data_IF_364963838093
#
_entry.id   IF_364963838093
#
_cell.length_a   1.000
_cell.length_b   1.000
_cell.length_c   1.000
_cell.angle_alpha   90.00
_cell.angle_beta   90.00
_cell.angle_gamma   90.00
#
_symmetry.space_group_name_H-M   'P 1'
#
loop_
_entity.id
_entity.type
_entity.pdbx_description
1 polymer ?
#
# COMPACT_ATOMS: atom_id res chain seq x y z
N UNK A 1 -21.04 30.05 33.41
CA UNK A 1 -20.23 29.29 32.72
C UNK A 1 -20.33 27.95 33.66
N UNK A 2 -21.44 27.10 33.22
CA UNK A 2 -21.75 25.72 33.97
C UNK A 2 -21.10 24.40 32.91
N UNK A 3 -20.07 24.61 33.63
CA UNK A 3 -19.32 22.79 33.78
C UNK A 3 -20.34 21.73 33.77
N UNK A 4 -21.11 20.99 32.68
CA UNK A 4 -22.03 20.12 33.12
C UNK A 4 -21.23 18.92 33.27
N UNK A 5 -20.93 18.27 34.79
CA UNK A 5 -20.37 17.04 35.06
C UNK A 5 -20.94 16.14 33.44
N UNK A 6 -19.32 15.80 33.00
CA UNK A 6 -19.61 14.67 32.44
C UNK A 6 -19.89 13.47 33.30
N UNK A 7 -20.94 12.60 32.27
CA UNK A 7 -21.58 11.73 33.44
C UNK A 7 -20.15 10.42 33.05
N UNK A 8 -20.29 9.77 33.94
CA UNK A 8 -19.09 8.54 34.28
C UNK A 8 -19.03 7.63 32.71
N UNK A 9 -20.55 7.20 32.19
CA UNK A 9 -20.23 6.64 31.09
C UNK A 9 -19.90 7.39 30.10
N UNK A 10 -19.96 8.73 29.97
CA UNK A 10 -19.60 9.37 28.61
C UNK A 10 -17.51 9.24 29.04
N UNK A 11 -17.39 9.46 29.65
CA UNK A 11 -16.15 9.89 30.15
C UNK A 11 -15.78 8.49 29.54
N UNK A 12 -16.24 7.12 30.34
CA UNK A 12 -15.41 5.94 29.61
C UNK A 12 -15.59 5.59 28.16
N UNK A 13 -16.57 6.01 27.71
CA UNK A 13 -16.57 6.07 26.14
C UNK A 13 -15.54 6.91 25.41
N UNK A 14 -15.47 7.95 25.75
CA UNK A 14 -13.90 9.19 25.51
C UNK A 14 -12.90 8.16 25.45
N UNK A 15 -12.62 7.97 26.96
CA UNK A 15 -11.53 7.38 26.91
C UNK A 15 -11.63 5.98 26.06
N UNK A 16 -12.50 4.89 25.55
CA UNK A 16 -11.74 3.56 25.20
C UNK A 16 -11.53 3.96 23.47
N UNK A 17 -12.56 5.25 23.36
CA UNK A 17 -12.13 6.32 21.88
C UNK A 17 -11.48 6.24 21.54
N UNK A 18 -10.27 7.29 22.62
CA UNK A 18 -9.09 7.27 22.28
C UNK A 18 -7.81 6.10 22.55
N UNK A 19 -8.33 5.43 22.72
CA UNK A 19 -7.70 4.13 22.98
C UNK A 19 -7.26 3.38 21.49
N UNK A 20 -8.75 3.54 21.09
CA UNK A 20 -9.00 2.77 19.90
C UNK A 20 -8.13 3.75 18.83
N UNK A 21 -8.55 5.13 18.85
CA UNK A 21 -7.47 6.10 18.32
C UNK A 21 -5.99 5.92 17.84
N UNK A 22 -5.80 5.53 19.05
CA UNK A 22 -3.80 5.21 19.27
C UNK A 22 -3.85 3.34 18.64
N UNK A 23 -4.88 2.30 18.37
CA UNK A 23 -4.56 1.63 17.71
C UNK A 23 -4.64 1.86 16.42
N UNK A 24 -5.74 2.61 15.27
CA UNK A 24 -5.69 2.91 14.60
C UNK A 24 -4.54 3.56 13.81
N UNK A 25 -3.52 4.56 14.89
CA UNK A 25 -2.47 4.78 14.64
C UNK A 25 -1.59 3.66 14.17
N UNK A 26 -1.36 3.32 15.27
CA UNK A 26 -0.33 1.57 14.96
C UNK A 26 -0.87 1.10 13.72
N UNK A 27 -2.26 0.54 13.65
CA UNK A 27 -2.36 -0.34 12.43
C UNK A 27 -1.30 -0.08 11.31
N UNK A 28 -1.31 1.37 10.98
CA UNK A 28 -0.73 2.09 9.61
C UNK A 28 0.31 1.64 9.29
N UNK A 29 0.95 1.42 10.59
CA UNK A 29 2.64 1.24 10.10
C UNK A 29 2.91 -0.14 11.01
N UNK A 30 1.95 -1.30 10.83
CA UNK A 30 2.17 -2.29 11.24
C UNK A 30 2.29 -3.39 10.25
N UNK A 31 2.57 -4.68 9.41
CA UNK A 31 2.31 -6.14 8.75
C UNK A 31 0.87 -6.37 9.62
N UNK A 32 -0.32 -6.33 8.52
CA UNK A 32 -1.31 -6.48 8.85
C UNK A 32 -1.56 -7.94 8.56
N UNK A 33 -0.74 -8.49 7.73
CA UNK A 33 -0.47 -10.23 7.11
C UNK A 33 0.28 -10.55 6.53
N UNK A 34 0.99 -11.68 6.58
CA UNK A 34 1.76 -12.58 5.74
C UNK A 34 1.39 -13.61 4.82
N UNK A 35 2.26 -13.77 3.91
CA UNK A 35 2.36 -14.70 2.97
C UNK A 35 3.96 -15.17 2.63
N UNK A 36 3.61 -16.69 2.54
CA UNK A 36 5.08 -17.14 2.67
C UNK A 36 4.86 -18.55 1.47
N UNK A 37 5.88 -18.96 0.67
CA UNK A 37 5.79 -19.72 -0.92
C UNK A 37 7.23 -20.58 -0.22
N UNK A 38 6.95 -22.15 0.00
CA UNK A 38 7.87 -23.15 0.05
C UNK A 38 7.77 -23.95 -1.11
N UNK A 39 9.05 -24.07 -1.60
CA UNK A 39 9.25 -25.04 -2.58
C UNK A 39 10.23 -26.20 -2.45
N UNK A 40 10.85 -27.26 -3.06
CA UNK A 40 12.41 -27.33 -2.85
C UNK A 40 13.51 -26.88 -3.77
N UNK A 41 12.97 -25.79 -4.06
CA UNK A 41 13.94 -25.01 -5.29
C UNK A 41 14.52 -23.84 -4.31
N UNK A 42 13.49 -23.49 -3.12
CA UNK A 42 13.79 -22.52 -1.91
C UNK A 42 13.98 -23.28 -0.75
N UNK A 43 15.77 -23.42 -0.75
CA UNK A 43 16.55 -24.17 0.41
C UNK A 43 16.03 -23.43 1.74
N UNK A 44 15.56 -23.42 2.95
CA UNK A 44 15.17 -23.38 4.32
C UNK A 44 16.82 -22.86 5.07
N UNK A 45 17.67 -23.51 3.92
CA UNK A 45 19.28 -22.82 4.47
C UNK A 45 18.91 -21.19 3.64
N UNK A 46 18.57 -20.84 2.83
CA UNK A 46 18.72 -19.25 2.39
C UNK A 46 16.93 -18.98 2.51
N UNK A 47 16.25 -19.25 2.54
CA UNK A 47 15.07 -19.09 2.53
C UNK A 47 14.31 -19.84 3.77
N UNK A 48 14.60 -19.29 4.83
CA UNK A 48 14.39 -19.79 6.24
C UNK A 48 12.64 -19.84 6.63
N UNK A 49 12.04 -18.87 6.48
CA UNK A 49 10.41 -18.59 6.06
C UNK A 49 10.15 -18.39 5.29
N UNK A 50 10.74 -19.09 4.00
CA UNK A 50 10.00 -19.24 2.53
C UNK A 50 10.20 -18.22 1.59
N UNK A 51 9.74 -18.03 0.44
CA UNK A 51 9.80 -16.37 -0.22
C UNK A 51 8.37 -15.58 0.65
N UNK A 52 9.22 -15.35 1.20
CA UNK A 52 7.72 -14.39 2.16
C UNK A 52 7.71 -12.70 1.78
N UNK A 53 6.44 -12.36 1.84
CA UNK A 53 5.94 -11.09 1.70
C UNK A 53 4.96 -9.86 2.78
N UNK A 54 5.49 -9.56 3.45
CA UNK A 54 4.48 -8.53 4.34
C UNK A 54 3.10 -7.55 3.53
N UNK A 55 2.06 -7.84 4.07
CA UNK A 55 0.78 -6.92 3.54
C UNK A 55 0.86 -6.08 4.78
N UNK A 56 1.04 -4.56 4.02
CA UNK A 56 1.11 -2.80 5.05
C UNK A 56 -0.59 -2.63 4.26
N UNK A 57 -1.11 -1.45 5.35
CA UNK A 57 -2.21 -0.44 4.80
C UNK A 57 -1.43 0.07 3.88
N UNK A 58 -0.18 0.67 3.45
CA UNK A 58 0.76 1.12 2.39
C UNK A 58 1.27 0.72 1.73
N UNK A 59 1.46 -0.71 1.73
CA UNK A 59 2.54 -1.41 0.84
C UNK A 59 2.67 -2.47 1.04
N UNK A 60 3.17 -3.53 0.45
CA UNK A 60 3.62 -4.93 -0.02
C UNK A 60 5.35 -5.11 0.23
N UNK A 61 5.99 -5.27 0.93
CA UNK A 61 7.04 -5.29 1.67
C UNK A 61 7.76 -6.85 1.30
N UNK A 62 9.27 -6.96 1.83
CA UNK A 62 9.97 -8.03 1.70
C UNK A 62 9.83 -8.38 3.54
N UNK A 63 9.44 -9.52 2.96
CA UNK A 63 9.34 -10.42 4.47
C UNK A 63 10.73 -11.27 4.60
N UNK A 64 11.24 -11.57 3.70
CA UNK A 64 12.96 -12.52 3.67
C UNK A 64 13.99 -11.20 4.78
N UNK A 65 14.67 -12.68 5.82
CA UNK A 65 15.55 -11.57 6.52
C UNK A 65 17.36 -11.64 6.43
N UNK A 66 17.80 -11.14 6.26
CA UNK A 66 19.45 -11.46 5.63
C UNK A 66 19.92 -12.61 6.62
N UNK A 67 20.56 -13.40 5.97
CA UNK A 67 21.08 -14.72 6.78
C UNK A 67 22.68 -14.87 6.16
N UNK A 68 23.24 -14.83 7.74
CA UNK A 68 24.59 -15.12 7.97
C UNK A 68 24.82 -16.34 8.44
N UNK A 69 25.46 -17.03 7.44
CA UNK A 69 26.26 -18.50 7.70
C UNK A 69 27.87 -18.58 6.89
N UNK A 70 28.31 -19.55 7.11
CA UNK A 70 29.86 -19.56 6.78
C UNK A 70 30.13 -20.01 5.57
N UNK A 71 29.22 -20.54 4.71
CA UNK A 71 29.17 -20.99 3.86
C UNK A 71 28.42 -19.89 2.57
N UNK A 72 27.14 -19.11 3.06
CA UNK A 72 26.24 -18.63 2.71
C UNK A 72 26.55 -17.36 3.54
N UNK A 73 27.46 -16.05 2.49
CA UNK A 73 27.21 -14.84 3.03
C UNK A 73 26.32 -13.90 2.36
N UNK A 74 25.57 -13.11 2.43
CA UNK A 74 24.98 -12.24 1.72
C UNK A 74 25.20 -10.91 1.82
N UNK A 75 25.73 -10.14 1.76
CA UNK A 75 25.78 -8.83 1.88
C UNK A 75 24.07 -7.67 1.89
N UNK A 76 23.16 -8.06 1.15
CA UNK A 76 22.12 -7.62 1.69
C UNK A 76 20.75 -8.52 1.59
N UNK A 77 19.51 -8.43 2.07
CA UNK A 77 18.20 -9.69 2.25
C UNK A 77 18.09 -10.05 0.79
N UNK A 78 17.41 -10.98 0.77
CA UNK A 78 16.91 -11.49 -0.36
C UNK A 78 15.59 -10.88 -0.80
N UNK A 79 15.41 -10.31 -1.91
CA UNK A 79 14.27 -9.38 -2.26
C UNK A 79 12.88 -10.31 -2.32
N UNK A 80 12.49 -10.95 -1.47
CA UNK A 80 11.23 -11.67 -1.87
C UNK A 80 10.15 -11.36 -2.21
N UNK A 81 9.78 -10.05 -2.35
CA UNK A 81 9.10 -9.43 -3.36
C UNK A 81 9.16 -9.91 -5.33
N UNK A 82 10.61 -9.66 -5.34
CA UNK A 82 11.17 -10.08 -6.89
C UNK A 82 10.75 -11.18 -7.28
N UNK A 83 10.75 -12.24 -5.68
CA UNK A 83 11.21 -13.78 -6.30
C UNK A 83 9.19 -14.01 -6.31
N UNK A 84 8.87 -13.12 -5.50
CA UNK A 84 7.21 -13.76 -5.47
C UNK A 84 6.60 -13.40 -6.96
N UNK A 85 7.22 -12.22 -7.29
CA UNK A 85 6.58 -11.32 -8.52
C UNK A 85 7.33 -12.46 -10.13
N UNK A 86 8.06 -12.82 -10.01
CA UNK A 86 9.09 -13.96 -10.83
C UNK A 86 8.00 -15.32 -10.62
N UNK A 87 7.56 -15.80 -9.81
CA UNK A 87 6.74 -17.30 -9.21
C UNK A 87 5.23 -16.75 -10.24
N UNK A 88 4.60 -15.85 -9.82
CA UNK A 88 3.62 -15.20 -10.06
C UNK A 88 3.33 -15.23 -11.91
N UNK A 89 4.66 -14.29 -12.34
CA UNK A 89 5.32 -14.36 -13.93
C UNK A 89 4.52 -15.33 -14.25
N UNK A 90 5.45 -16.78 -14.15
CA UNK A 90 5.71 -17.86 -14.79
C UNK A 90 4.20 -18.45 -14.38
N UNK A 91 3.08 -18.69 -13.84
CA UNK A 91 1.72 -18.72 -13.80
C UNK A 91 0.83 -18.03 -14.30
N UNK A 92 1.21 -16.96 -14.88
CA UNK A 92 0.09 -15.75 -15.61
C UNK A 92 -0.10 -15.18 -14.58
N UNK A 93 0.11 -14.65 -13.64
CA UNK A 93 -0.43 -13.65 -12.30
C UNK A 93 0.40 -12.67 -12.49
N UNK A 94 -0.45 -11.43 -12.67
CA UNK A 94 0.19 -10.24 -12.40
C UNK A 94 1.29 -9.87 -11.36
N UNK A 95 1.95 -9.20 -11.42
CA UNK A 95 3.09 -8.42 -10.51
C UNK A 95 2.24 -7.79 -8.62
N UNK A 96 2.44 -8.16 -7.69
CA UNK A 96 1.83 -8.11 -6.19
C UNK A 96 1.67 -6.51 -6.49
N UNK A 97 2.48 -5.62 -7.25
CA UNK A 97 1.89 -4.04 -7.48
C UNK A 97 0.59 -3.81 -8.28
N UNK A 98 0.02 -4.71 -8.79
CA UNK A 98 -0.81 -4.55 -9.28
C UNK A 98 -2.12 -4.64 -8.58
N UNK A 99 -2.18 -5.36 -7.64
CA UNK A 99 -3.49 -5.90 -6.33
C UNK A 99 -3.53 -4.14 -5.82
N UNK A 100 -4.59 -3.99 -4.94
CA UNK A 100 -4.96 -2.95 -4.19
C UNK A 100 -4.49 -1.78 -4.59
N UNK A 101 -4.17 -1.23 -5.83
CA UNK A 101 -3.64 0.00 -6.17
C UNK A 101 -4.64 0.94 -5.53
N UNK A 102 -5.65 1.32 -5.11
CA UNK A 102 -6.50 2.45 -4.92
C UNK A 102 -6.64 2.30 -3.62
N UNK A 103 -6.86 1.24 -2.73
CA UNK A 103 -6.61 0.74 -1.33
C UNK A 103 -5.42 1.43 -0.81
N UNK A 104 -4.37 1.16 -1.46
CA UNK A 104 -2.89 1.69 -1.19
C UNK A 104 -2.56 2.88 -1.26
N UNK A 105 -3.28 3.74 -2.11
CA UNK A 105 -2.70 4.73 -2.73
C UNK A 105 -3.93 5.64 -1.76
N UNK A 106 -5.29 5.69 -1.34
CA UNK A 106 -5.73 6.00 -0.67
C UNK A 106 -5.67 5.78 0.94
N UNK A 107 -4.88 4.98 1.17
CA UNK A 107 -5.23 4.39 2.85
C UNK A 107 -4.75 5.21 3.69
N UNK A 108 -3.85 6.23 3.76
CA UNK A 108 -3.17 7.48 4.78
C UNK A 108 -4.74 8.14 5.02
N UNK A 109 -5.40 8.73 3.93
CA UNK A 109 -6.91 9.21 4.08
C UNK A 109 -7.94 8.29 4.51
N UNK A 110 -7.94 7.09 3.93
CA UNK A 110 -9.30 6.05 4.46
C UNK A 110 -8.90 5.74 6.13
N UNK A 111 -7.50 5.69 6.92
CA UNK A 111 -7.18 5.57 7.98
C UNK A 111 -7.67 6.94 9.07
N UNK A 112 -7.20 8.03 8.07
CA UNK A 112 -7.56 9.62 8.70
C UNK A 112 -8.87 9.86 9.21
N UNK A 113 -9.68 9.45 7.49
CA UNK A 113 -11.35 9.52 7.57
C UNK A 113 -11.88 8.44 9.08
N UNK A 114 -11.65 6.96 8.94
CA UNK A 114 -11.93 6.82 10.60
C UNK A 114 -11.64 7.19 11.42
N UNK A 115 -10.02 7.86 11.55
CA UNK A 115 -10.03 8.82 13.27
C UNK A 115 -10.86 9.88 13.28
N UNK A 116 -11.56 10.70 12.19
CA UNK A 116 -12.56 11.45 12.16
C UNK A 116 -13.69 11.14 12.61
N UNK A 117 -14.12 9.98 12.08
CA UNK A 117 -15.35 9.47 13.07
C UNK A 117 -14.95 8.98 14.32
N UNK A 118 -14.14 8.31 14.62
CA UNK A 118 -14.41 8.45 16.25
C UNK A 118 -14.26 9.42 16.75
N UNK A 119 -13.41 10.70 16.62
CA UNK A 119 -13.48 11.74 17.01
C UNK A 119 -14.92 12.05 17.10
N UNK A 120 -15.74 12.22 15.91
CA UNK A 120 -16.41 12.34 15.88
C UNK A 120 -18.01 11.68 16.44
N UNK A 121 -17.66 10.71 16.97
CA UNK A 121 -18.39 9.45 18.04
C UNK A 121 -18.34 9.33 19.52
N UNK A 122 -16.96 10.39 20.02
CA UNK A 122 -16.49 10.38 21.03
C UNK A 122 -17.49 11.68 21.51
N UNK A 123 -18.40 12.36 20.78
CA UNK A 123 -18.92 13.68 21.58
C UNK A 123 -20.37 13.70 21.44
N UNK A 124 -20.86 13.72 22.22
CA UNK A 124 -22.60 13.76 22.25
C UNK A 124 -22.77 14.97 22.10
N UNK A 125 -22.07 16.01 22.44
CA UNK A 125 -23.10 17.55 22.03
C UNK A 125 -23.07 17.63 20.04
N UNK A 126 -24.13 17.28 20.14
CA UNK A 126 -24.01 17.33 18.32
C UNK A 126 -23.98 18.84 17.46
N UNK A 127 -23.86 20.28 17.82
CA UNK A 127 -22.63 20.96 17.56
C UNK A 127 -21.31 21.19 17.79
N UNK A 128 -20.94 20.71 18.58
CA UNK A 128 -19.53 20.32 18.96
C UNK A 128 -19.03 19.43 17.44
N UNK A 129 -19.93 17.88 17.78
CA UNK A 129 -19.17 16.78 16.88
C UNK A 129 -19.81 17.50 15.54
N UNK A 130 -20.84 18.03 14.69
CA UNK A 130 -20.72 18.23 13.36
C UNK A 130 -19.52 19.66 13.17
N UNK A 131 -18.75 20.34 14.34
CA UNK A 131 -17.21 20.89 13.84
C UNK A 131 -16.41 20.51 13.99
N UNK A 132 -16.57 19.34 14.90
CA UNK A 132 -15.03 18.32 14.80
C UNK A 132 -15.24 17.49 12.90
N UNK A 133 -16.43 16.86 12.83
CA UNK A 133 -16.55 16.29 11.67
C UNK A 133 -16.23 17.34 10.29
N UNK A 134 -16.77 18.79 10.23
CA UNK A 134 -16.47 19.35 9.19
C UNK A 134 -15.29 19.86 9.22
N UNK A 135 -14.46 19.96 10.22
CA UNK A 135 -13.16 20.73 9.85
C UNK A 135 -12.42 19.32 9.87
N UNK A 136 -12.62 18.19 10.36
CA UNK A 136 -11.78 17.05 10.13
C UNK A 136 -12.05 16.86 8.89
N UNK A 137 -13.47 16.71 8.20
CA UNK A 137 -13.78 16.13 6.52
C UNK A 137 -13.37 16.92 5.51
N UNK A 138 -13.36 18.27 5.82
CA UNK A 138 -12.45 19.15 5.01
C UNK A 138 -11.29 19.24 4.83
N UNK A 139 -10.62 19.26 6.27
CA UNK A 139 -8.69 19.22 6.21
C UNK A 139 -8.73 17.58 5.43
N UNK A 140 -9.45 16.46 5.44
CA UNK A 140 -8.85 15.66 4.74
C UNK A 140 -9.15 15.47 3.07
N UNK A 141 -10.61 16.09 2.78
CA UNK A 141 -10.71 16.51 1.45
C UNK A 141 -9.79 17.90 0.71
N UNK A 142 -9.49 18.49 1.39
CA UNK A 142 -8.43 19.62 0.70
C UNK A 142 -7.47 18.80 0.72
N UNK A 143 -6.60 18.02 1.86
CA UNK A 143 -5.36 17.36 1.74
C UNK A 143 -5.45 16.22 0.83
N UNK A 144 -6.34 15.56 0.16
CA UNK A 144 -6.87 14.60 -0.52
C UNK A 144 -6.59 14.84 -2.34
N UNK A 145 -7.16 16.16 -1.86
CA UNK A 145 -7.66 16.76 -3.15
C UNK A 145 -5.96 17.04 -3.84
N UNK A 146 -5.31 18.37 -2.71
CA UNK A 146 -3.77 18.27 -3.03
C UNK A 146 -2.71 17.51 -3.59
N UNK A 147 -3.25 16.17 -3.18
CA UNK A 147 -2.16 14.59 -3.26
C UNK A 147 -2.56 14.06 -4.09
N UNK A 148 -4.17 13.80 -5.04
CA UNK A 148 -4.58 13.22 -5.57
C UNK A 148 -4.03 13.90 -7.36
N UNK A 149 -4.63 15.50 -7.25
CA UNK A 149 -4.93 16.59 -8.14
C UNK A 149 -3.31 17.26 -8.63
N UNK A 150 -3.15 17.65 -6.92
CA UNK A 150 -2.09 19.08 -7.12
C UNK A 150 -1.09 18.53 -7.81
N UNK A 151 -0.33 19.82 -8.30
CA UNK A 151 0.80 19.91 -9.12
C UNK A 151 1.79 19.30 -7.59
N UNK A 152 3.30 18.28 -7.81
CA UNK A 152 4.28 18.00 -7.18
C UNK A 152 3.15 16.95 -6.00
N UNK A 153 1.73 16.57 -5.76
CA UNK A 153 0.68 16.38 -4.89
C UNK A 153 1.11 14.77 -4.32
N UNK A 154 1.99 13.97 -4.95
CA UNK A 154 2.99 12.56 -4.36
C UNK A 154 3.85 12.88 -3.55
N UNK A 155 4.38 14.82 -3.10
CA UNK A 155 5.32 14.53 -2.11
C UNK A 155 3.86 14.91 -0.99
N UNK A 156 2.71 14.48 -1.13
CA UNK A 156 2.13 14.31 0.17
C UNK A 156 1.57 13.30 0.62
N UNK A 157 2.10 12.51 -0.06
CA UNK A 157 1.88 10.67 -0.01
C UNK A 157 2.61 9.98 1.09
N UNK A 158 2.50 8.64 2.17
CA UNK A 158 3.42 8.18 3.17
C UNK A 158 4.10 7.58 2.42
N UNK A 159 5.41 8.04 3.11
CA UNK A 159 6.27 7.43 2.75
C UNK A 159 7.07 5.68 2.75
N UNK A 160 6.02 5.08 3.04
CA UNK A 160 5.85 3.51 2.72
C UNK A 160 5.13 3.27 1.49
N UNK A 161 4.32 4.00 1.38
CA UNK A 161 3.66 3.71 -0.42
C UNK A 161 4.86 4.33 -1.60
N UNK A 162 5.46 5.21 -0.98
CA UNK A 162 6.19 5.96 -2.17
C UNK A 162 7.58 4.75 -2.35
N UNK A 163 8.09 4.07 -1.35
CA UNK A 163 9.20 3.30 -0.74
C UNK A 163 8.12 2.19 -1.98
N UNK A 164 7.32 1.40 -1.31
CA UNK A 164 6.29 0.28 -1.87
C UNK A 164 6.58 0.71 -3.59
N UNK A 165 6.09 1.39 -4.03
CA UNK A 165 6.00 1.90 -5.47
C UNK A 165 7.89 1.89 -6.20
N UNK A 166 8.50 2.26 -5.68
CA UNK A 166 9.79 2.05 -6.36
C UNK A 166 10.72 0.90 -5.81
N UNK A 167 10.56 0.52 -4.95
CA UNK A 167 10.78 -1.32 -4.74
C UNK A 167 10.48 -1.66 -5.89
N UNK A 168 8.72 -1.78 -6.25
CA UNK A 168 8.14 -2.68 -7.37
C UNK A 168 8.56 -2.53 -8.94
N UNK A 169 9.17 -1.07 -8.82
CA UNK A 169 10.07 -1.02 -10.21
C UNK A 169 11.41 -0.88 -10.64
N UNK A 170 12.32 -0.63 -8.70
CA UNK A 170 13.84 -0.79 -8.80
C UNK A 170 14.24 -2.10 -8.82
N UNK A 171 13.52 -3.38 -9.04
CA UNK A 171 13.79 -4.91 -9.23
C UNK A 171 14.25 -4.67 -11.26
N UNK A 172 13.89 -3.60 -11.77
CA UNK A 172 14.55 -3.50 -13.13
C UNK A 172 15.76 -2.85 -13.30
N UNK A 173 16.24 -2.67 -12.23
CA UNK A 173 18.08 -2.18 -12.39
C UNK A 173 18.72 -3.71 -11.94
N UNK A 174 18.45 -4.85 -11.62
CA UNK A 174 19.38 -6.23 -11.65
C UNK A 174 18.98 -6.33 -12.36
N UNK A 175 18.47 -6.03 -13.83
CA UNK A 175 17.95 -6.82 -15.16
C UNK A 175 18.42 -6.21 -16.23
N UNK A 176 19.16 -4.68 -16.60
CA UNK A 176 19.74 -3.82 -16.85
C UNK A 176 20.53 -3.06 -16.92
N UNK A 177 21.84 -3.27 -16.98
CA UNK A 177 23.55 -2.27 -16.40
C UNK A 177 23.15 -1.23 -15.67
N UNK A 178 23.46 -1.23 -14.35
CA UNK A 178 23.99 -0.95 -13.70
C UNK A 178 24.08 1.11 -13.07
N UNK A 179 24.08 1.38 -12.22
CA UNK A 179 25.05 2.30 -11.40
C UNK A 179 24.81 2.25 -9.74
N UNK A 180 25.84 1.84 -9.05
CA UNK A 180 25.86 1.83 -7.62
C UNK A 180 26.04 1.40 -6.43
N UNK A 181 27.07 0.21 -6.44
CA UNK A 181 27.47 -0.02 -5.09
C UNK A 181 27.11 -1.27 -4.80
N UNK A 182 28.11 -2.40 -4.68
CA UNK A 182 28.16 -3.83 -4.05
C UNK A 182 26.49 -4.66 -4.13
N UNK A 183 26.31 -5.32 -4.94
CA UNK A 183 25.94 -6.77 -4.65
C UNK A 183 25.81 -7.30 -6.45
N UNK A 184 26.78 -8.67 -6.10
CA UNK A 184 27.41 -9.54 -6.82
C UNK A 184 27.46 -9.31 -8.22
N UNK A 185 27.54 -8.62 -9.07
CA UNK A 185 27.41 -8.67 -10.31
C UNK A 185 28.02 -8.03 -10.91
N UNK A 186 29.36 -7.23 -10.38
CA UNK A 186 30.23 -6.32 -11.13
C UNK A 186 31.61 -6.91 -11.59
N UNK A 187 31.80 -8.25 -11.45
CA UNK A 187 32.83 -8.91 -12.08
C UNK A 187 32.53 -9.50 -13.19
N UNK A 188 31.27 -9.41 -13.98
CA UNK A 188 31.41 -10.42 -14.84
C UNK A 188 31.34 -8.99 -16.52
N UNK A 189 31.23 -8.41 -16.33
CA UNK A 189 30.87 -7.11 -17.48
C UNK A 189 32.04 -6.15 -17.26
N UNK A 190 32.44 -6.26 -16.16
CA UNK A 190 34.03 -5.80 -16.06
C UNK A 190 35.23 -6.26 -16.50
N UNK A 191 34.73 -7.78 -16.78
CA UNK A 191 35.93 -9.53 -17.48
C UNK A 191 35.53 -8.89 -18.89
N UNK A 192 34.29 -8.66 -19.09
CA UNK A 192 33.55 -8.68 -20.70
C UNK A 192 34.59 -7.39 -21.15
N UNK A 193 33.76 -6.46 -20.51
CA UNK A 193 34.70 -5.17 -21.21
C UNK A 193 36.36 -5.36 -21.53
N UNK A 194 37.18 -6.02 -20.45
CA UNK A 194 38.56 -5.83 -20.60
C UNK A 194 38.90 -6.92 -21.99
N UNK A 195 37.98 -8.42 -22.30
CA UNK A 195 38.20 -8.77 -22.62
C UNK A 195 37.84 -8.35 -24.15
N UNK A 196 36.73 -7.51 -24.56
CA UNK A 196 36.63 -6.66 -25.68
C UNK A 196 37.82 -5.51 -26.01
N UNK A 197 38.34 -4.56 -24.54
CA UNK A 197 39.71 -3.83 -25.36
C UNK A 197 40.20 -4.60 -25.17
N UNK A 198 41.41 -5.95 -25.14
CA UNK A 198 42.36 -7.15 -25.36
C UNK A 198 42.01 -7.36 -26.69
N UNK A 199 40.65 -7.06 -27.43
CA UNK A 199 40.48 -7.40 -28.46
C UNK A 199 40.20 -6.44 -29.14
N UNK A 200 40.71 -5.24 -29.01
CA UNK A 200 41.15 -4.32 -29.90
C UNK A 200 40.01 -3.46 -30.73
N UNK A 201 38.16 -3.66 -29.87
CA UNK A 201 37.42 -3.20 -30.05
C UNK A 201 36.98 -2.20 -28.70
N UNK A 202 37.20 -0.55 -29.20
CA UNK A 202 37.04 -0.01 -28.24
C UNK A 202 35.56 0.52 -28.34
N UNK A 203 34.91 0.38 -26.93
CA UNK A 203 34.13 0.44 -26.33
C UNK A 203 33.17 1.96 -25.86
N UNK A 204 33.04 2.93 -26.83
CA UNK A 204 32.47 4.02 -26.04
C UNK A 204 31.28 4.23 -25.69
N UNK A 205 30.73 4.82 -24.28
CA UNK A 205 29.60 4.66 -23.46
C UNK A 205 28.93 5.96 -23.75
N UNK A 206 27.96 6.06 -24.08
CA UNK A 206 27.20 7.55 -24.05
C UNK A 206 26.83 8.43 -22.83
N UNK A 207 27.38 8.13 -21.26
CA UNK A 207 26.87 8.65 -20.44
C UNK A 207 27.98 10.06 -19.96
N UNK A 208 28.71 9.97 -20.92
CA UNK A 208 29.33 11.87 -20.02
C UNK A 208 28.43 12.82 -20.86
N UNK A 209 26.89 12.47 -20.37
CA UNK A 209 26.31 13.97 -20.26
C UNK A 209 26.34 14.46 -18.74
N UNK A 210 27.47 15.43 -18.28
CA UNK A 210 27.85 16.16 -16.96
C UNK A 210 26.73 15.93 -16.34
N UNK A 211 27.36 14.78 -15.08
CA UNK A 211 26.75 14.68 -13.78
C UNK A 211 26.88 16.40 -13.58
N UNK A 212 26.28 17.71 -13.26
CA UNK A 212 25.89 18.82 -12.52
C UNK A 212 25.20 17.93 -11.26
N UNK A 213 26.03 18.69 -10.20
CA UNK A 213 25.49 18.68 -8.55
C UNK A 213 25.79 17.26 -7.61
N UNK A 214 27.13 17.22 -7.20
CA UNK A 214 26.89 16.17 -5.81
C UNK A 214 26.98 16.99 -4.90
N UNK A 215 26.72 18.03 -4.90
CA UNK A 215 26.01 18.90 -3.29
C UNK A 215 24.82 18.77 -3.50
N UNK A 216 23.30 18.39 -3.67
CA UNK A 216 22.17 18.65 -3.27
C UNK A 216 22.08 17.18 -2.94
N UNK A 217 22.25 16.10 -3.47
CA UNK A 217 22.05 14.97 -2.55
C UNK A 217 22.31 14.50 -1.24
N UNK A 218 23.53 15.68 -0.69
CA UNK A 218 23.03 14.84 1.03
C UNK A 218 22.04 16.05 1.88
N UNK A 219 21.28 16.34 0.99
CA UNK A 219 20.25 17.41 2.12
C UNK A 219 18.81 16.60 1.93
N UNK A 220 18.93 15.95 0.56
CA UNK A 220 17.11 15.43 0.90
C UNK A 220 17.14 14.52 1.44
N UNK A 221 16.04 14.23 2.00
CA UNK A 221 14.78 13.52 2.94
C UNK A 221 14.64 11.88 2.33
N UNK A 222 14.76 10.86 2.57
CA UNK A 222 14.63 9.63 2.15
C UNK A 222 13.45 9.32 0.95
N UNK A 223 12.62 9.85 1.56
CA UNK A 223 11.28 10.00 0.44
C UNK A 223 11.50 10.79 -0.37
N UNK A 224 12.38 12.21 -0.27
CA UNK A 224 12.40 12.99 -1.97
C UNK A 224 13.20 12.26 -2.73
N UNK A 225 14.18 11.35 -1.95
CA UNK A 225 15.25 10.31 -2.80
C UNK A 225 14.39 9.72 -4.21
N UNK A 226 13.99 8.90 -3.45
CA UNK A 226 12.80 8.45 -3.68
C UNK A 226 11.43 8.40 -4.75
N UNK A 227 11.19 9.63 -4.76
CA UNK A 227 10.12 10.48 -5.41
C UNK A 227 10.91 10.63 -6.62
N UNK A 228 12.34 11.28 -7.04
CA UNK A 228 13.10 12.29 -7.45
C UNK A 228 13.28 10.72 -9.06
N UNK A 229 13.82 9.73 -8.24
CA UNK A 229 13.66 8.40 -8.80
C UNK A 229 12.89 7.87 -9.50
N UNK A 230 11.29 8.06 -9.25
CA UNK A 230 10.59 8.08 -9.76
C UNK A 230 10.11 8.85 -10.87
N UNK A 231 10.28 9.77 -10.91
CA UNK A 231 10.09 10.97 -11.84
C UNK A 231 11.39 10.88 -12.72
N UNK A 232 12.63 10.78 -12.88
CA UNK A 232 13.57 9.58 -13.79
C UNK A 232 12.88 8.45 -14.50
N UNK A 233 12.39 8.01 -13.79
CA UNK A 233 11.94 6.54 -14.07
C UNK A 233 10.90 7.16 -15.37
N UNK A 234 9.81 7.73 -15.18
CA UNK A 234 9.00 8.79 -15.66
C UNK A 234 9.64 9.46 -16.81
N UNK A 235 10.07 10.40 -17.04
CA UNK A 235 11.21 11.02 -17.65
C UNK A 235 11.68 10.15 -18.90
N UNK A 236 12.20 9.02 -18.72
CA UNK A 236 13.03 7.85 -19.14
C UNK A 236 11.59 7.39 -20.24
N UNK A 237 10.22 6.81 -19.69
CA UNK A 237 9.46 6.47 -20.21
C UNK A 237 8.60 7.57 -21.24
N UNK A 238 8.88 8.57 -21.11
CA UNK A 238 8.59 9.87 -21.89
C UNK A 238 9.34 9.62 -23.05
N UNK A 239 11.01 9.87 -23.02
CA UNK A 239 11.43 10.20 -24.02
C UNK A 239 11.66 8.88 -24.54
N UNK A 240 11.50 7.65 -24.84
CA UNK A 240 11.13 6.91 -24.82
C UNK A 240 9.95 6.47 -25.87
N UNK A 241 8.89 7.89 -25.69
CA UNK A 241 7.68 7.34 -26.54
C UNK A 241 6.82 7.03 -25.65
N UNK A 242 6.71 6.21 -24.27
CA UNK A 242 5.71 5.23 -23.79
C UNK A 242 4.64 5.98 -22.97
N UNK A 243 4.86 7.28 -22.80
CA UNK A 243 4.15 8.51 -22.16
C UNK A 243 4.40 9.47 -22.74
N UNK A 244 3.04 10.56 -23.14
CA UNK A 244 2.98 11.80 -23.65
C UNK A 244 3.03 12.96 -23.00
N UNK A 245 2.89 12.54 -21.63
CA UNK A 245 2.25 13.76 -20.69
C UNK A 245 3.73 14.14 -19.94
N UNK A 246 3.63 15.46 -19.70
CA UNK A 246 4.96 16.11 -19.25
C UNK A 246 4.66 15.28 -17.32
N UNK A 247 5.63 15.04 -16.42
CA UNK A 247 5.38 14.85 -15.30
C UNK A 247 5.13 16.20 -14.65
N UNK A 248 3.68 15.90 -13.50
CA UNK A 248 2.82 16.96 -12.88
C UNK A 248 3.36 16.55 -10.91
N UNK A 249 3.69 15.60 -11.11
CA UNK A 249 4.17 14.91 -9.99
C UNK A 249 2.66 14.90 -8.93
N UNK A 250 1.44 14.70 -9.71
CA UNK A 250 0.23 14.40 -8.93
C UNK A 250 -0.02 13.11 -9.03
N UNK A 251 -0.53 12.16 -7.54
CA UNK A 251 -0.41 10.97 -6.99
C UNK A 251 -1.48 10.31 -8.83
N UNK A 252 -2.59 11.10 -8.90
CA UNK A 252 -3.07 10.50 -9.95
C UNK A 252 -2.60 10.35 -11.16
N UNK A 253 -1.43 10.84 -11.76
CA UNK A 253 -0.53 10.61 -12.82
C UNK A 253 0.28 9.68 -12.41
N UNK A 254 0.98 9.65 -10.95
CA UNK A 254 1.80 8.17 -10.80
C UNK A 254 1.39 7.00 -10.45
N UNK A 255 0.16 7.41 -9.95
CA UNK A 255 -0.40 5.80 -9.33
C UNK A 255 -1.05 5.13 -11.33
N UNK A 256 -1.47 5.91 -12.28
CA UNK A 256 -1.86 5.39 -13.44
C UNK A 256 -0.57 4.88 -14.37
N UNK A 257 0.58 6.04 -14.29
CA UNK A 257 1.55 5.31 -14.90
C UNK A 257 2.32 3.98 -13.94
N UNK A 258 2.35 4.47 -13.23
CA UNK A 258 3.02 3.30 -12.11
C UNK A 258 2.29 1.85 -12.57
N UNK A 259 0.68 1.42 -12.23
CA UNK A 259 -0.06 0.84 -12.42
C UNK A 259 0.44 -0.16 -14.17
N UNK A 260 0.26 0.94 -14.90
CA UNK A 260 0.49 0.33 -16.63
C UNK A 260 2.14 0.22 -16.30
N UNK A 261 3.00 0.33 -15.89
CA UNK A 261 4.20 0.09 -16.03
C UNK A 261 4.53 -1.66 -15.80
N UNK A 262 3.93 -1.46 -14.54
CA UNK A 262 3.88 -2.59 -13.01
C UNK A 262 3.45 -4.27 -13.93
N UNK A 263 1.83 -3.62 -14.90
CA UNK A 263 1.00 -4.49 -15.62
C UNK A 263 1.90 -5.12 -16.84
N UNK A 264 2.74 -4.54 -17.57
CA UNK A 264 3.11 -4.57 -18.58
C UNK A 264 4.88 -4.96 -18.39
N UNK A 265 5.40 -5.07 -17.33
CA UNK A 265 6.62 -5.60 -17.02
C UNK A 265 6.79 -6.66 -17.57
N UNK A 266 6.29 -8.18 -16.91
CA UNK A 266 6.04 -9.03 -17.60
C UNK A 266 5.48 -9.70 -18.91
N UNK A 267 4.38 -8.55 -18.75
CA UNK A 267 3.25 -9.09 -20.17
C UNK A 267 2.98 -7.76 -20.60
N UNK A 268 3.56 -7.65 -21.71
CA UNK A 268 3.43 -6.50 -22.71
C UNK A 268 2.59 -6.61 -23.56
N UNK A 269 1.26 -6.47 -22.89
CA UNK A 269 -0.04 -6.93 -23.68
C UNK A 269 -0.88 -5.29 -23.30
N UNK A 270 -0.47 -4.18 -24.30
CA UNK A 270 -1.47 -2.77 -24.35
C UNK A 270 -2.73 -3.41 -24.59
N UNK A 271 -3.37 -4.23 -24.80
CA UNK A 271 -4.85 -4.43 -25.26
C UNK A 271 -5.63 -4.84 -24.54
N UNK A 272 -4.62 -5.01 -23.26
CA UNK A 272 -5.39 -5.58 -21.85
C UNK A 272 -5.06 -4.53 -20.73
N UNK A 273 -3.45 -4.08 -20.68
CA UNK A 273 -3.39 -3.17 -19.97
C UNK A 273 -4.07 -1.83 -19.91
N UNK A 274 -4.07 -1.27 -21.21
CA UNK A 274 -5.00 0.23 -21.40
C UNK A 274 -6.03 0.07 -20.62
N UNK A 275 -6.94 -0.60 -21.23
CA UNK A 275 -8.57 -0.88 -20.23
C UNK A 275 -8.17 -0.64 -18.94
N UNK A 276 -7.55 -2.07 -18.46
CA UNK A 276 -6.84 -1.45 -16.73
C UNK A 276 -6.56 -0.52 -16.32
N UNK A 277 -5.57 0.23 -17.54
CA UNK A 277 -5.12 1.93 -16.53
C UNK A 277 -6.66 2.83 -16.91
N UNK A 278 -6.88 2.54 -17.77
CA UNK A 278 -8.89 3.23 -17.78
C UNK A 278 -8.95 3.27 -16.54
N UNK A 279 -9.75 1.96 -16.43
CA UNK A 279 -10.70 1.36 -15.25
C UNK A 279 -10.03 2.19 -13.97
N UNK A 280 -8.88 1.92 -13.53
CA UNK A 280 -8.17 2.42 -12.40
C UNK A 280 -8.29 4.10 -12.15
N UNK A 281 -7.64 4.64 -13.45
CA UNK A 281 -8.24 6.77 -13.39
C UNK A 281 -9.55 6.81 -13.42
N UNK A 282 -10.60 6.05 -13.80
CA UNK A 282 -12.33 6.22 -13.12
C UNK A 282 -12.03 5.35 -11.75
N UNK A 283 -11.86 4.60 -11.46
CA UNK A 283 -11.66 4.11 -9.48
C UNK A 283 -10.96 5.16 -8.87
N UNK A 284 -10.51 5.84 -9.15
CA UNK A 284 -9.94 6.82 -8.82
C UNK A 284 -10.53 8.31 -8.19
N UNK A 285 -11.12 8.36 -9.43
CA UNK A 285 -11.84 9.65 -9.60
C UNK A 285 -13.47 9.27 -8.71
N UNK A 286 -13.86 7.79 -8.55
CA UNK A 286 -15.25 7.47 -8.07
C UNK A 286 -14.86 7.29 -6.47
N UNK A 287 -13.41 6.42 -5.74
CA UNK A 287 -13.54 6.99 -4.80
C UNK A 287 -13.30 7.70 -4.27
N UNK A 288 -12.58 8.84 -4.51
CA UNK A 288 -12.32 10.31 -4.20
C UNK A 288 -14.11 11.48 -4.02
N UNK A 289 -14.65 10.90 -5.03
CA UNK A 289 -15.83 11.44 -4.91
C UNK A 289 -16.83 10.54 -3.72
N UNK A 290 -16.79 9.11 -4.08
CA UNK A 290 -17.62 8.77 -3.52
C UNK A 290 -17.20 8.96 -1.24
N UNK A 291 -15.72 9.12 -1.25
CA UNK A 291 -15.38 9.87 0.41
C UNK A 291 -16.23 11.12 0.37
N UNK A 292 -16.21 12.01 -0.85
CA UNK A 292 -16.50 13.36 -0.45
C UNK A 292 -17.86 13.43 -0.02
N UNK A 293 -18.55 12.53 -0.92
CA UNK A 293 -20.49 12.20 -0.37
C UNK A 293 -20.68 11.41 1.04
N UNK A 294 -19.65 10.53 1.13
CA UNK A 294 -19.61 9.95 2.40
C UNK A 294 -19.42 10.99 3.59
N UNK A 295 -18.45 11.49 3.22
CA UNK A 295 -18.34 13.16 4.63
C UNK A 295 -19.78 13.38 4.77
N UNK A 296 -20.16 13.84 3.42
CA UNK A 296 -21.22 14.87 3.33
C UNK A 296 -22.43 14.16 3.79
N UNK A 297 -23.03 13.18 3.91
CA UNK A 297 -23.49 12.42 4.79
C UNK A 297 -23.47 12.08 6.02
N UNK A 298 -22.31 11.71 7.03
CA UNK A 298 -21.96 11.64 7.90
C UNK A 298 -22.43 13.02 8.70
N UNK A 299 -21.38 14.08 8.38
CA UNK A 299 -21.93 15.49 8.87
C UNK A 299 -23.61 15.81 8.90
N UNK A 300 -24.09 15.15 7.95
CA UNK A 300 -25.71 15.24 8.04
C UNK A 300 -25.96 14.60 8.98
N UNK A 301 -25.80 13.34 9.16
CA UNK A 301 -26.03 12.38 10.12
C UNK A 301 -25.71 12.67 11.63
N UNK A 302 -24.69 13.26 11.79
CA UNK A 302 -23.92 13.95 13.18
C UNK A 302 -25.17 15.00 13.56
N UNK A 303 -26.05 15.46 12.82
CA UNK A 303 -27.22 16.76 13.48
C UNK A 303 -28.04 16.06 14.84
N UNK A 304 -28.28 14.32 15.14
CA UNK A 304 -28.96 13.55 15.70
C UNK A 304 -27.82 12.75 16.91
N UNK A 305 -28.58 12.48 18.00
CA UNK A 305 -28.08 11.56 18.97
C UNK A 305 -28.51 10.46 18.51
N UNK A 306 -27.93 10.17 17.69
CA UNK A 306 -29.05 8.66 17.56
C UNK A 306 -29.60 8.22 15.40
N UNK A 307 -29.92 7.39 15.58
CA UNK A 307 -30.18 6.78 13.98
C UNK A 307 -28.33 6.18 13.44
N UNK A 308 -28.88 5.34 11.70
CA UNK A 308 -28.33 4.52 11.61
C UNK A 308 -26.66 5.31 10.89
N UNK A 309 -26.90 6.70 10.90
CA UNK A 309 -25.68 7.54 10.12
C UNK A 309 -24.76 7.90 11.03
N UNK A 310 -25.43 8.17 12.49
CA UNK A 310 -24.67 8.36 13.83
C UNK A 310 -23.94 7.13 14.05
N UNK A 311 -24.75 5.74 14.11
CA UNK A 311 -23.77 4.73 14.43
C UNK A 311 -22.61 4.26 13.55
N UNK A 312 -23.10 4.79 12.08
CA UNK A 312 -21.55 4.49 11.21
C UNK A 312 -20.22 4.76 11.54
N UNK A 313 -19.89 6.31 12.40
CA UNK A 313 -19.50 6.90 12.97
C UNK A 313 -18.56 5.84 13.71
N UNK A 314 -19.11 4.58 14.43
CA UNK A 314 -18.47 4.00 15.29
C UNK A 314 -18.21 2.24 14.75
N UNK A 315 -19.79 2.20 13.76
CA UNK A 315 -19.99 0.69 13.14
C UNK A 315 -18.67 -0.02 12.21
N UNK A 316 -18.55 1.62 11.87
CA UNK A 316 -17.61 1.49 10.25
C UNK A 316 -16.02 1.46 10.42
N UNK A 317 -15.74 1.81 11.62
CA UNK A 317 -14.35 1.93 12.05
C UNK A 317 -13.80 0.40 12.71
N UNK A 318 -15.25 -0.01 13.70
CA UNK A 318 -14.98 -1.43 14.74
C UNK A 318 -15.22 -2.68 13.18
N UNK A 319 -15.38 -2.45 11.92
CA UNK A 319 -15.78 -3.52 11.39
C UNK A 319 -14.55 -3.51 10.16
N UNK A 320 -13.16 -2.61 10.65
CA UNK A 320 -11.95 -2.60 10.07
C UNK A 320 -11.07 -3.68 9.43
N UNK A 321 -11.60 -5.30 10.37
CA UNK A 321 -11.02 -6.65 10.17
C UNK A 321 -11.35 -7.09 9.40
N UNK A 322 -12.85 -6.98 8.97
CA UNK A 322 -13.87 -7.36 8.15
C UNK A 322 -13.50 -6.81 6.40
N UNK A 323 -13.89 -5.71 6.62
CA UNK A 323 -13.31 -5.07 5.51
C UNK A 323 -11.78 -5.38 4.99
N UNK A 324 -10.71 -5.84 6.00
CA UNK A 324 -9.09 -6.06 5.67
C UNK A 324 -9.44 -7.16 4.54
N UNK A 325 -10.01 -8.41 5.55
CA UNK A 325 -10.15 -10.03 5.17
C UNK A 325 -11.02 -10.09 3.70
N UNK A 326 -12.24 -9.30 3.34
CA UNK A 326 -12.74 -9.16 2.08
C UNK A 326 -12.10 -8.49 0.97
N UNK A 327 -11.42 -7.30 1.30
CA UNK A 327 -10.19 -6.55 0.23
C UNK A 327 -9.35 -7.33 -0.07
N UNK A 328 -8.59 -8.37 1.09
CA UNK A 328 -7.58 -8.89 0.81
C UNK A 328 -7.93 -10.36 0.22
N UNK A 329 -8.98 -11.17 0.17
CA UNK A 329 -9.77 -11.84 -0.49
C UNK A 329 -9.97 -11.74 -2.11
N UNK A 330 -10.84 -10.58 -2.17
CA UNK A 330 -10.96 -10.05 -3.30
C UNK A 330 -10.15 -9.80 -4.15
N UNK A 331 -8.39 -9.39 -3.59
CA UNK A 331 -7.33 -9.30 -4.59
C UNK A 331 -7.02 -10.44 -4.74
N UNK A 332 -7.05 -11.68 -4.14
CA UNK A 332 -6.34 -13.05 -4.22
C UNK A 332 -7.29 -13.79 -5.18
N UNK A 333 -8.42 -13.77 -5.11
CA UNK A 333 -8.98 -13.75 -6.22
C UNK A 333 -8.77 -13.84 -7.55
N UNK A 334 -8.63 -12.21 -7.49
CA UNK A 334 -8.46 -11.36 -8.90
C UNK A 334 -7.17 -11.51 -9.53
N UNK A 335 -6.47 -12.44 -8.84
CA UNK A 335 -4.70 -12.59 -8.98
C UNK A 335 -5.12 -14.02 -9.56
N UNK A 336 -5.96 -14.93 -8.95
CA UNK A 336 -6.06 -16.38 -9.72
C UNK A 336 -7.30 -16.37 -10.94
N UNK A 337 -7.93 -15.09 -10.99
CA UNK A 337 -8.69 -15.45 -12.19
C UNK A 337 -8.48 -14.47 -12.97
N UNK A 338 -7.43 -13.27 -12.86
CA UNK A 338 -6.94 -12.79 -13.94
C UNK A 338 -5.96 -13.29 -14.30
N UNK A 339 -5.51 -14.45 -15.15
CA UNK A 339 -4.33 -15.32 -15.24
C UNK A 339 -4.14 -14.42 -16.87
N UNK A 340 -2.68 -14.11 -17.02
CA UNK A 340 -2.38 -13.94 -18.15
C UNK A 340 -1.75 -14.79 -19.06
N UNK A 341 -2.31 -14.70 -20.38
CA UNK A 341 -2.23 -16.19 -21.31
C UNK A 341 -0.13 -16.07 -21.63
N UNK A 342 -0.03 -15.73 -22.02
CA UNK A 342 1.76 -14.80 -21.87
C UNK A 342 2.49 -15.93 -20.53
N UNK A 343 1.98 -16.32 -19.64
CA UNK A 343 2.16 -16.94 -18.43
C UNK A 343 3.14 -18.16 -19.07
N UNK A 344 4.59 -18.85 -18.43
CA UNK A 344 5.22 -19.87 -18.98
C UNK A 344 4.31 -20.96 -18.78
N UNK A 345 3.43 -21.47 -17.61
CA UNK A 345 2.81 -22.27 -17.14
C UNK A 345 1.22 -21.54 -17.42
N UNK A 346 0.39 -22.24 -18.65
CA UNK A 346 -1.34 -22.34 -18.33
C UNK A 346 -1.73 -23.02 -16.60
N UNK A 347 -1.86 -22.49 -15.88
CA UNK A 347 -2.95 -23.12 -15.02
C UNK A 347 -3.89 -22.34 -15.06
N UNK A 348 -4.83 -23.76 -14.21
CA UNK A 348 -6.55 -23.10 -14.07
C UNK A 348 -6.68 -22.02 -13.19
N UNK A 349 -7.60 -21.27 -13.45
CA UNK A 349 -7.95 -20.48 -12.39
C UNK A 349 -8.30 -21.09 -11.32
N UNK A 350 -7.52 -20.28 -9.99
CA UNK A 350 -7.59 -20.90 -8.57
C UNK A 350 -7.84 -19.85 -7.65
N UNK A 351 -7.73 -20.27 -6.05
CA UNK A 351 -7.74 -19.19 -5.18
C UNK A 351 -6.57 -19.43 -4.57
N UNK A 352 -5.66 -18.18 -4.62
CA UNK A 352 -4.74 -18.35 -3.91
C UNK A 352 -5.07 -18.20 -2.18
N UNK A 353 -4.08 -19.21 -1.68
CA UNK A 353 -4.34 -19.16 0.19
C UNK A 353 -4.60 -18.03 0.83
N UNK A 354 -6.16 -17.98 1.20
CA UNK A 354 -6.32 -16.70 1.46
C UNK A 354 -5.54 -16.69 3.51
N UNK A 355 -6.08 -18.07 3.95
CA UNK A 355 -5.93 -18.32 5.27
C UNK A 355 -5.52 -19.45 5.55
N UNK A 356 -4.17 -20.43 6.36
CA UNK A 356 -4.02 -21.42 6.94
C UNK A 356 -3.09 -21.63 5.85
N UNK A 357 -2.74 -23.33 5.81
CA UNK A 357 -1.67 -23.66 4.54
C UNK A 357 -2.63 -24.14 3.63
N UNK A 358 -2.09 -24.33 2.38
CA UNK A 358 -2.28 -24.34 1.15
C UNK A 358 -1.28 -25.23 0.24
N UNK A 359 -1.64 -25.33 -0.92
CA UNK A 359 -0.80 -25.50 -2.33
C UNK A 359 -0.92 -25.67 -3.74
N UNK A 360 -0.11 -24.90 -4.21
CA UNK A 360 -0.38 -24.19 -5.80
C UNK A 360 1.00 -25.00 -6.31
N UNK A 361 0.49 -25.69 -7.71
CA UNK A 361 1.74 -26.59 -8.22
C UNK A 361 2.69 -27.30 -7.06
N UNK A 362 3.61 -26.81 -7.09
CA UNK A 362 4.73 -27.43 -6.41
C UNK A 362 5.20 -26.55 -5.30
N UNK A 363 4.47 -25.64 -4.93
CA UNK A 363 4.85 -24.37 -3.83
C UNK A 363 3.48 -24.61 -2.75
N UNK A 364 4.20 -25.13 -1.66
CA UNK A 364 3.29 -24.91 -0.12
C UNK A 364 3.19 -23.28 0.19
N UNK A 365 2.38 -23.09 0.39
CA UNK A 365 1.98 -21.56 0.83
C UNK A 365 1.58 -21.71 1.95
N UNK A 366 1.88 -20.50 2.32
CA UNK A 366 1.35 -20.45 4.02
C UNK A 366 0.87 -18.87 3.75
N UNK A 367 -0.63 -18.69 4.87
CA UNK A 367 -1.09 -17.10 4.73
C UNK A 367 -1.72 -16.77 6.13
N UNK A 368 -1.39 -16.04 7.13
CA UNK A 368 -1.74 -15.86 8.28
C UNK A 368 -1.75 -14.38 8.62
N UNK A 369 -3.10 -14.28 9.41
CA UNK A 369 -2.66 -12.82 10.32
C UNK A 369 -1.25 -11.82 10.81
N UNK A 370 -0.68 -10.88 11.07
CA UNK A 370 0.01 -10.47 11.58
C UNK A 370 -0.50 -9.50 12.50
N UNK A 371 0.82 -9.28 13.42
CA UNK A 371 0.54 -8.22 14.57
C UNK A 371 -0.84 -6.81 14.12
N UNK A 372 -0.11 -6.52 13.20
CA UNK A 372 -1.16 -5.14 12.76
C UNK A 372 -3.03 -6.05 12.82
N UNK A 373 -3.14 -7.07 12.11
CA UNK A 373 -4.36 -7.44 12.19
C UNK A 373 -4.58 -7.64 13.61
N UNK A 374 -4.15 -8.19 14.60
CA UNK A 374 -4.19 -8.63 15.98
C UNK A 374 -5.00 -6.96 16.75
N UNK A 375 -3.94 -6.04 16.51
CA UNK A 375 -4.16 -4.79 16.63
C UNK A 375 -5.28 -4.25 16.33
N UNK A 376 -5.86 -5.03 15.17
CA UNK A 376 -7.49 -4.40 14.32
C UNK A 376 -8.14 -5.19 14.80
N UNK A 377 -8.47 -6.10 15.30
CA UNK A 377 -9.63 -6.93 15.85
C UNK A 377 -9.31 -6.47 17.88
N UNK A 378 -8.27 -6.04 18.06
CA UNK A 378 -8.22 -5.50 19.79
C UNK A 378 -8.98 -4.62 19.30
N UNK A 379 -8.87 -3.56 18.21
CA UNK A 379 -9.60 -2.10 18.21
C UNK A 379 -11.22 -2.43 18.10
N UNK A 380 -11.79 -3.58 17.03
CA UNK A 380 -12.75 -3.57 16.91
C UNK A 380 -13.31 -4.11 18.26
N UNK A 381 -13.09 -4.80 19.25
CA UNK A 381 -13.37 -5.48 20.21
C UNK A 381 -13.19 -4.27 21.65
N UNK A 382 -12.50 -3.03 21.56
CA UNK A 382 -12.54 -1.39 22.55
C UNK A 382 -13.56 -1.02 21.86
N UNK A 383 -13.94 -0.78 20.46
CA UNK A 383 -14.83 0.04 19.93
C UNK A 383 -16.62 -1.06 20.28
N UNK A 384 -16.38 -2.21 20.65
CA UNK A 384 -17.82 -2.75 20.97
C UNK A 384 -18.24 -2.32 22.14
N UNK A 385 -16.90 -2.44 23.04
CA UNK A 385 -17.71 -1.85 24.27
C UNK A 385 -17.82 -0.57 24.01
N UNK A 386 -17.53 0.20 23.76
CA UNK A 386 -17.80 1.57 23.76
C UNK A 386 -18.93 1.72 23.13
N UNK A 387 -19.61 1.17 22.03
CA UNK A 387 -20.50 1.22 21.27
C UNK A 387 -21.78 0.78 22.19
N UNK A 388 -21.89 -0.18 22.86
CA UNK A 388 -22.68 -1.22 23.77
C UNK A 388 -22.77 0.34 24.78
N UNK A 389 -21.88 0.79 25.69
CA UNK A 389 -21.55 1.17 26.55
C UNK A 389 -22.37 2.97 25.91
N UNK A 390 -22.50 3.22 24.83
CA UNK A 390 -22.92 4.81 24.23
C UNK A 390 -24.30 4.23 23.87
N UNK A 391 -24.65 3.09 23.88
CA UNK A 391 -26.01 2.62 23.10
C UNK A 391 -27.10 2.90 24.91
N UNK A 392 -26.65 1.64 25.62
CA UNK A 392 -26.87 1.67 26.97
C UNK A 392 -27.50 3.35 27.40
N UNK A 393 -26.92 4.34 27.60
CA UNK A 393 -26.52 6.14 27.85
C UNK A 393 -27.69 6.12 27.11
N UNK A 394 -27.92 6.34 25.64
CA UNK A 394 -28.76 7.08 25.07
C UNK A 394 -30.11 6.35 25.40
N UNK A 395 -30.44 4.86 25.84
CA UNK A 395 -31.57 4.46 26.31
C UNK A 395 -31.75 4.88 27.29
N UNK A 396 -31.11 5.40 28.13
CA UNK A 396 -31.48 5.53 29.59
C UNK A 396 -31.72 7.27 29.43
N UNK A 397 -30.82 7.87 28.59
CA UNK A 397 -30.92 9.56 28.81
C UNK A 397 -32.24 10.14 27.88
N UNK A 398 -32.95 9.19 26.79
CA UNK A 398 -33.99 9.51 26.35
C UNK A 398 -35.47 8.91 26.81
N UNK A 399 -35.85 8.93 28.15
CA UNK A 399 -36.94 8.32 29.12
C UNK A 399 -37.50 9.64 29.83
N UNK A 400 -36.84 10.90 29.57
CA UNK A 400 -37.16 11.99 30.38
C UNK A 400 -38.11 13.25 29.26
#
# INVERSE_FOLDING_TARGET
MNASSQSKPTLLVGLLTLIALGLLVWIFFLPTWWVSLTAPNYPEEAFPDGVRIEFHMNGVFNGCEKVEKEEISESVALDCVHEMDTINHYVGMYPIAAGGPVERGFSQFLLTFLGVMLLGFMCTRPKIRMAILVVGFAGIAVWMYLTIYGENGFYLENEGYVNALVTSLDQEASGEEGSGEESGGGGIVALLRQSLEESGIKVEVPSEQKQESGAEKSAMSEKERLIEQLKQNYERDRQKGMVDEPWNGSTYQIMAWHYGKSLGRYFNNPKEIVPMVKNLKLAINVVFAGLLVAMALLIFGARRNGGLLYWLLVLVPMALPVFFVIDYSAWLWWYGHTLNSMGAFTVKPFMPTVFGDGKVAQFATHSYPDVGFGVMVLMSLVLAVAALIRRKQFKQGGGS
#
